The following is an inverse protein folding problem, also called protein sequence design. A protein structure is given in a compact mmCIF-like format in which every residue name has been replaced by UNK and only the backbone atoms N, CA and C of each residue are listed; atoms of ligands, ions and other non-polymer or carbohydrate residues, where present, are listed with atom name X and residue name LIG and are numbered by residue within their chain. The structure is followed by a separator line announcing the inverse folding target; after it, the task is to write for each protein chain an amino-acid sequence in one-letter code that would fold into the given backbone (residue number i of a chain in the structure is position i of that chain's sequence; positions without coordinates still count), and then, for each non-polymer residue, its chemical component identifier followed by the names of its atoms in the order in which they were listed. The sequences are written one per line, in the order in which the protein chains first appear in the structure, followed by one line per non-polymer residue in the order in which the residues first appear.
data_IF_316928667648
#
_entry.id   IF_316928667648
#
_cell.length_a   1.000
_cell.length_b   1.000
_cell.length_c   1.000
_cell.angle_alpha   90.00
_cell.angle_beta   90.00
_cell.angle_gamma   90.00
#
_symmetry.space_group_name_H-M   'P 1'
#
loop_
_entity.id
_entity.type
_entity.pdbx_description
1 polymer ?
#
# COMPACT_ATOMS: atom_id res chain seq x y z
N UNK A 1 -5.41 -8.46 20.88
CA UNK A 1 -6.05 -6.74 19.96
C UNK A 1 -6.45 -6.14 21.22
N UNK A 2 -6.13 -4.81 20.94
CA UNK A 2 -6.10 -3.78 21.68
C UNK A 2 -7.95 -3.67 22.14
N UNK A 3 -8.41 -3.51 23.22
CA UNK A 3 -10.23 -2.85 23.39
C UNK A 3 -10.08 -1.93 22.51
N UNK A 4 -11.13 -1.81 21.74
CA UNK A 4 -11.55 -0.08 21.19
C UNK A 4 -13.22 -0.05 21.66
N UNK A 5 -13.77 -0.58 22.67
CA UNK A 5 -14.90 0.11 22.94
C UNK A 5 -15.39 0.87 23.67
N UNK A 6 -14.82 1.28 24.51
CA UNK A 6 -14.87 3.08 24.76
C UNK A 6 -14.16 4.36 23.81
N UNK A 7 -13.64 3.81 22.67
CA UNK A 7 -13.30 5.11 21.60
C UNK A 7 -14.19 4.95 20.64
N UNK A 8 -14.77 6.79 20.41
CA UNK A 8 -15.72 7.31 20.09
C UNK A 8 -15.04 6.98 17.90
N UNK A 9 -16.61 6.36 17.57
CA UNK A 9 -16.63 6.01 16.28
C UNK A 9 -16.29 7.71 15.28
N UNK A 10 -14.95 7.51 14.41
CA UNK A 10 -15.02 8.82 13.97
C UNK A 10 -14.06 8.27 12.21
N UNK A 11 -14.15 9.28 11.38
CA UNK A 11 -14.17 8.94 10.16
C UNK A 11 -12.57 8.70 10.36
N UNK A 12 -11.67 7.79 9.65
CA UNK A 12 -10.40 7.90 9.52
C UNK A 12 -9.77 7.87 8.30
N UNK A 13 -8.71 8.17 7.65
CA UNK A 13 -8.19 8.16 6.32
C UNK A 13 -7.01 7.16 6.82
N UNK A 14 -6.15 6.80 6.05
CA UNK A 14 -4.60 6.65 6.22
C UNK A 14 -4.18 6.55 4.64
N UNK A 15 -2.78 6.83 4.08
CA UNK A 15 -2.28 6.50 3.06
C UNK A 15 -0.88 5.90 3.41
N UNK A 16 -0.83 5.11 2.36
CA UNK A 16 0.40 4.27 2.07
C UNK A 16 1.07 4.30 0.95
N UNK A 17 2.26 4.09 0.82
CA UNK A 17 3.25 4.40 -0.32
C UNK A 17 3.79 2.93 -0.34
N UNK A 18 4.73 2.68 -1.54
CA UNK A 18 5.50 1.68 -2.03
C UNK A 18 6.18 2.32 -2.92
N UNK A 19 7.41 1.02 -3.31
CA UNK A 19 7.74 0.83 -4.76
C UNK A 19 8.34 -0.50 -5.51
N UNK A 20 8.57 -0.84 -6.70
CA UNK A 20 8.95 -1.68 -7.46
C UNK A 20 9.71 -0.82 -8.10
N UNK A 21 11.25 -0.98 -7.95
CA UNK A 21 12.24 -1.09 -8.60
C UNK A 21 12.53 -2.42 -9.54
N UNK A 22 12.77 -2.15 -10.78
CA UNK A 22 12.99 -3.00 -11.88
C UNK A 22 14.02 -2.45 -12.93
N UNK A 23 14.05 -3.32 -14.17
CA UNK A 23 14.70 -3.22 -15.29
C UNK A 23 13.36 -2.20 -16.16
N UNK A 24 14.05 -1.08 -16.90
CA UNK A 24 13.28 -0.17 -17.89
C UNK A 24 12.60 -0.96 -18.82
N UNK A 25 13.03 -1.98 -19.28
CA UNK A 25 12.17 -2.60 -20.68
C UNK A 25 11.48 -3.39 -19.76
N UNK A 26 11.19 -3.65 -18.51
CA UNK A 26 10.07 -4.36 -17.73
C UNK A 26 9.30 -3.23 -17.51
N UNK A 27 9.68 -2.03 -17.17
CA UNK A 27 8.08 -1.13 -17.02
C UNK A 27 7.55 -0.61 -18.39
N UNK A 28 8.32 -0.53 -19.14
CA UNK A 28 7.79 -0.08 -20.53
C UNK A 28 7.40 -1.15 -20.93
N UNK A 29 7.56 -2.66 -20.73
CA UNK A 29 6.12 -3.45 -20.72
C UNK A 29 5.12 -3.51 -20.47
N UNK A 30 5.08 -2.86 -18.88
CA UNK A 30 4.23 -2.98 -17.95
C UNK A 30 3.09 -2.13 -18.86
N UNK A 31 3.62 -0.52 -18.78
CA UNK A 31 3.11 0.44 -19.46
C UNK A 31 2.46 0.15 -20.86
N UNK A 32 2.76 -0.53 -21.98
CA UNK A 32 2.35 -0.65 -23.11
C UNK A 32 1.45 -1.57 -22.96
N UNK A 33 1.28 -2.36 -21.40
CA UNK A 33 0.24 -3.75 -21.79
C UNK A 33 0.42 -4.93 -22.30
N UNK A 34 1.74 -5.68 -22.69
CA UNK A 34 2.42 -6.06 -23.53
C UNK A 34 2.74 -7.34 -22.41
N UNK A 35 1.77 -8.08 -21.83
CA UNK A 35 1.99 -8.86 -20.88
C UNK A 35 1.11 -10.19 -20.92
N UNK A 36 1.98 -11.52 -20.85
CA UNK A 36 1.27 -12.44 -21.41
C UNK A 36 -0.41 -12.86 -20.26
N UNK A 37 0.09 -12.06 -19.25
CA UNK A 37 -0.83 -12.71 -17.78
C UNK A 37 -1.85 -11.59 -18.10
N UNK A 38 -1.93 -10.53 -18.58
CA UNK A 38 -3.16 -9.51 -18.86
C UNK A 38 -2.35 -8.39 -18.79
N UNK A 39 -3.28 -6.83 -18.19
CA UNK A 39 -3.19 -5.89 -17.66
C UNK A 39 -2.41 -5.84 -15.71
N UNK A 40 -0.65 -5.67 -15.59
CA UNK A 40 -0.49 -5.97 -14.51
C UNK A 40 -1.25 -4.75 -13.47
N UNK A 41 -1.43 -3.88 -13.94
CA UNK A 41 -1.68 -2.64 -13.29
C UNK A 41 -3.38 -2.70 -12.49
N UNK A 42 -4.12 -3.01 -13.18
CA UNK A 42 -5.17 -3.46 -12.91
C UNK A 42 -5.27 -4.57 -12.49
N UNK A 43 -4.93 -5.91 -12.41
CA UNK A 43 -5.02 -7.01 -11.46
C UNK A 43 -4.14 -6.74 -10.12
N UNK A 44 -2.85 -5.98 -10.10
CA UNK A 44 -2.00 -5.59 -8.84
C UNK A 44 -2.96 -4.67 -8.28
N UNK A 45 -3.93 -3.72 -8.53
CA UNK A 45 -4.57 -2.75 -8.23
C UNK A 45 -5.75 -3.60 -7.44
N UNK A 46 -6.71 -4.86 -8.18
CA UNK A 46 -7.64 -5.70 -7.29
C UNK A 46 -7.09 -6.40 -6.24
N UNK A 47 -6.33 -7.20 -6.54
CA UNK A 47 -5.06 -7.17 -5.47
C UNK A 47 -5.24 -6.81 -4.52
N UNK A 48 -4.52 -5.60 -4.53
CA UNK A 48 -4.68 -4.54 -3.23
C UNK A 48 -5.53 -4.47 -2.81
N UNK A 49 -6.89 -4.45 -3.64
CA UNK A 49 -8.28 -3.78 -2.77
C UNK A 49 -8.73 -4.87 -1.98
N UNK A 50 -8.89 -6.52 -2.33
CA UNK A 50 -8.88 -7.43 -1.83
C UNK A 50 -8.40 -7.87 -0.81
N UNK A 51 -6.56 -7.49 -0.67
CA UNK A 51 -6.27 -8.07 0.11
C UNK A 51 -6.30 -6.66 1.48
N UNK A 52 -6.44 -5.31 1.51
CA UNK A 52 -6.84 -4.40 2.48
C UNK A 52 -8.28 -5.13 2.91
N UNK A 53 -9.14 -5.69 2.35
CA UNK A 53 -10.25 -6.22 3.11
C UNK A 53 -10.21 -7.15 3.95
N UNK A 54 -8.76 -8.20 4.23
CA UNK A 54 -8.61 -9.05 4.13
C UNK A 54 -7.30 -9.04 5.42
N UNK A 55 -6.58 -7.68 5.84
CA UNK A 55 -6.01 -7.43 6.93
C UNK A 55 -5.73 -8.24 8.28
N UNK A 56 -7.13 -7.98 8.51
CA UNK A 56 -7.00 -8.90 10.22
C UNK A 56 -7.24 -10.26 9.83
N UNK A 57 -7.08 -10.84 8.23
CA UNK A 57 -6.92 -12.63 8.39
C UNK A 57 -5.37 -12.63 8.29
N UNK A 58 -4.43 -11.80 8.19
CA UNK A 58 -3.31 -11.43 7.51
C UNK A 58 -2.80 -11.21 8.68
N UNK A 59 -2.79 -9.91 9.96
CA UNK A 59 -2.41 -9.56 11.04
C UNK A 59 -2.74 -9.68 11.86
N UNK A 60 -2.22 -10.64 13.07
CA UNK A 60 -3.12 -11.32 14.01
C UNK A 60 -3.68 -10.01 15.17
N UNK A 61 -3.51 -9.21 15.31
CA UNK A 61 -4.55 -8.04 16.39
C UNK A 61 -4.95 -6.95 15.63
N UNK A 62 -4.89 -7.40 14.21
CA UNK A 62 -5.89 -6.33 13.71
C UNK A 62 -7.08 -6.68 13.85
N UNK A 63 -8.15 -5.46 14.10
CA UNK A 63 -9.48 -6.25 14.00
C UNK A 63 -10.06 -6.37 12.51
N UNK A 64 -11.03 -6.94 12.38
CA UNK A 64 -11.91 -6.75 11.39
C UNK A 64 -12.76 -5.76 10.50
N UNK A 65 -12.11 -4.93 9.82
CA UNK A 65 -13.13 -3.78 9.36
C UNK A 65 -14.01 -3.69 8.19
N UNK A 66 -14.91 -2.95 8.07
CA UNK A 66 -16.07 -2.68 7.20
C UNK A 66 -15.69 -1.20 6.12
N UNK A 67 -14.45 -1.73 5.41
CA UNK A 67 -13.85 -0.43 4.73
C UNK A 67 -14.95 -0.01 3.78
N UNK A 68 -14.68 1.27 3.97
CA UNK A 68 -15.57 2.52 3.11
C UNK A 68 -15.07 2.62 1.55
N UNK A 69 -13.55 2.57 2.00
CA UNK A 69 -12.93 3.37 0.04
C UNK A 69 -11.84 2.79 0.53
N UNK A 70 -11.40 1.92 -0.73
CA UNK A 70 -10.04 1.66 -0.76
C UNK A 70 -9.57 2.11 -2.69
N UNK A 71 -8.38 2.86 -2.04
CA UNK A 71 -7.83 3.34 -3.93
C UNK A 71 -6.12 3.41 -3.75
N UNK A 72 -6.36 2.26 -5.25
CA UNK A 72 -5.00 2.30 -5.47
C UNK A 72 -3.91 3.16 -6.59
N UNK A 73 -3.43 4.04 -6.49
CA UNK A 73 -2.77 4.58 -7.81
C UNK A 73 -1.44 3.87 -8.04
N UNK A 74 -0.70 3.82 -9.46
CA UNK A 74 0.47 3.46 -9.69
C UNK A 74 1.24 4.60 -10.74
N UNK A 75 1.51 5.11 -10.24
CA UNK A 75 2.95 6.18 -10.94
C UNK A 75 4.19 5.26 -11.18
N UNK A 76 4.66 5.33 -12.87
CA UNK A 76 6.28 5.38 -13.16
C UNK A 76 6.52 6.48 -12.49
N UNK A 77 8.17 6.71 -12.16
CA UNK A 77 9.15 7.43 -11.71
C UNK A 77 10.62 6.96 -12.06
N UNK A 78 10.96 8.04 -12.94
CA UNK A 78 11.81 7.87 -14.04
C UNK A 78 11.89 6.44 -15.05
N UNK A 79 12.88 5.96 -15.17
CA UNK A 79 12.71 4.75 -16.22
C UNK A 79 12.61 3.42 -15.33
N UNK A 80 12.57 3.34 -14.45
CA UNK A 80 12.80 1.59 -13.47
C UNK A 80 12.25 1.59 -12.12
N UNK A 81 11.68 2.80 -11.76
CA UNK A 81 10.72 2.73 -11.12
C UNK A 81 9.26 2.78 -10.78
N UNK A 82 8.27 1.57 -10.78
CA UNK A 82 7.03 1.93 -10.66
C UNK A 82 6.24 2.51 -8.92
N UNK A 83 5.78 3.48 -8.90
CA UNK A 83 5.70 3.57 -7.32
C UNK A 83 4.03 3.52 -7.36
N UNK A 84 3.66 2.97 -6.33
CA UNK A 84 2.72 2.29 -5.54
C UNK A 84 2.08 3.07 -4.48
N UNK A 85 0.55 3.97 -4.36
CA UNK A 85 -0.06 4.76 -3.37
C UNK A 85 -1.26 3.78 -2.94
N UNK A 86 -1.40 3.26 -1.63
CA UNK A 86 -2.81 3.04 -0.76
C UNK A 86 -3.61 3.86 -0.17
N UNK A 87 -4.77 4.45 -0.41
CA UNK A 87 -5.63 5.57 0.29
C UNK A 87 -6.74 4.73 0.45
N UNK A 88 -6.92 4.15 2.29
CA UNK A 88 -7.84 3.78 2.49
C UNK A 88 -8.77 4.51 3.50
N UNK A 89 -9.81 3.88 3.92
CA UNK A 89 -10.94 5.28 4.59
C UNK A 89 -11.98 4.20 5.06
N UNK A 90 -12.58 4.79 6.39
CA UNK A 90 -13.62 4.11 7.24
C UNK A 90 -14.40 5.10 8.33
N UNK A 91 -15.27 5.26 8.34
CA UNK A 91 -15.61 5.41 9.89
C UNK A 91 -16.39 4.42 10.82
N UNK A 92 -15.39 4.81 11.85
CA UNK A 92 -14.81 3.50 12.70
C UNK A 92 -14.33 4.22 13.73
N UNK A 93 -13.92 3.18 15.17
CA UNK A 93 -13.18 2.90 16.34
C UNK A 93 -11.61 2.87 15.84
N UNK A 94 -11.13 2.61 14.74
CA UNK A 94 -9.66 2.18 14.97
C UNK A 94 -9.31 2.37 13.52
N UNK A 95 -8.05 2.97 13.40
CA UNK A 95 -7.59 3.55 12.62
C UNK A 95 -7.22 2.21 11.35
N UNK A 96 -7.11 2.67 9.92
CA UNK A 96 -7.07 1.79 8.65
C UNK A 96 -5.19 1.68 8.30
N UNK A 97 -4.39 2.41 8.91
CA UNK A 97 -3.10 2.27 8.49
C UNK A 97 -2.23 0.50 8.01
N UNK A 98 -3.05 0.11 8.68
CA UNK A 98 -2.19 -1.41 8.35
C UNK A 98 -3.14 -1.71 7.22
N UNK A 99 -4.39 -1.79 6.65
CA UNK A 99 -5.15 -1.65 5.75
C UNK A 99 -4.47 -1.10 4.48
N UNK A 100 -3.76 -0.26 4.34
CA UNK A 100 -3.31 0.81 3.52
C UNK A 100 -1.72 -0.41 3.47
N UNK A 101 -1.41 -0.17 3.97
CA UNK A 101 0.30 -1.18 3.82
C UNK A 101 0.10 -2.43 3.51
N UNK A 102 -0.73 -2.86 4.00
CA UNK A 102 -1.26 -4.70 3.51
C UNK A 102 -1.38 -4.61 1.68
N UNK A 103 -2.13 -3.32 1.30
CA UNK A 103 -2.56 -3.01 0.31
C UNK A 103 -1.51 -2.50 -0.87
N UNK A 104 -0.60 -1.81 -0.37
CA UNK A 104 0.59 -1.95 -1.52
C UNK A 104 1.26 -2.73 -1.13
N UNK A 105 1.63 -3.43 0.25
CA UNK A 105 2.60 -4.73 -0.33
C UNK A 105 2.03 -5.62 -1.04
N UNK A 106 0.95 -6.33 -1.24
CA UNK A 106 -0.18 -7.19 -1.96
C UNK A 106 0.10 -6.51 -3.35
N UNK A 107 -0.07 -5.22 -3.94
CA UNK A 107 0.03 -4.73 -4.75
C UNK A 107 1.09 -5.32 -5.86
N UNK A 108 2.36 -4.37 -4.90
CA UNK A 108 3.86 -4.83 -5.01
C UNK A 108 4.53 -6.46 -5.64
N UNK A 109 3.91 -7.05 -4.63
CA UNK A 109 3.70 -8.43 -4.74
C UNK A 109 3.19 -9.08 -6.15
N UNK A 110 1.97 -8.80 -6.36
CA UNK A 110 1.37 -9.07 -7.55
C UNK A 110 1.82 -8.58 -8.71
N UNK A 111 2.88 -7.26 -8.76
CA UNK A 111 3.53 -6.79 -10.01
C UNK A 111 4.73 -7.56 -10.26
N UNK A 112 5.74 -8.30 -8.74
CA UNK A 112 6.42 -8.68 -9.12
C UNK A 112 6.21 -10.88 -9.66
N UNK A 113 4.98 -10.80 -9.23
CA UNK A 113 4.82 -12.32 -9.82
C UNK A 113 4.16 -12.48 -11.03
N UNK A 114 3.46 -11.17 -11.30
CA UNK A 114 3.39 -10.83 -13.43
C UNK A 114 4.22 -11.15 -13.98
N UNK A 115 5.41 -10.24 -13.76
CA UNK A 115 6.64 -10.12 -14.37
C UNK A 115 8.02 -10.67 -14.03
N UNK A 116 8.21 -11.51 -12.91
CA UNK A 116 8.72 -12.27 -12.82
C UNK A 116 9.61 -13.00 -13.83
N UNK A 117 8.62 -13.92 -14.54
CA UNK A 117 9.40 -14.24 -15.74
C UNK A 117 10.42 -13.74 -16.75
N UNK A 118 10.42 -12.31 -16.92
CA UNK A 118 11.06 -11.46 -17.83
C UNK A 118 11.98 -10.67 -16.84
N UNK A 119 11.96 -10.48 -14.88
CA UNK A 119 12.51 -10.18 -14.45
C UNK A 119 12.49 -10.39 -13.14
N UNK A 120 13.44 -11.23 -12.19
CA UNK A 120 13.85 -11.79 -11.62
C UNK A 120 13.97 -11.06 -9.99
N UNK A 121 14.79 -9.94 -11.09
CA UNK A 121 15.75 -8.86 -10.45
C UNK A 121 15.16 -7.85 -9.69
N UNK A 122 13.64 -7.36 -9.88
CA UNK A 122 12.84 -6.27 -9.10
C UNK A 122 13.03 -6.50 -7.59
N UNK A 123 13.35 -5.14 -6.95
CA UNK A 123 13.21 -4.94 -5.27
C UNK A 123 11.57 -4.61 -5.04
N UNK A 124 11.11 -4.60 -4.09
CA UNK A 124 10.25 -4.14 -3.70
C UNK A 124 10.13 -3.11 -2.44
N UNK A 125 9.69 -1.96 -2.44
CA UNK A 125 9.82 -1.52 -1.42
C UNK A 125 10.63 0.19 -2.18
N UNK A 126 10.93 1.32 -0.58
CA UNK A 126 10.44 1.15 1.04
C UNK A 126 9.18 0.88 0.54
N UNK A 127 8.05 -0.06 1.55
CA UNK A 127 6.81 0.29 2.28
C UNK A 127 6.50 0.66 3.90
N UNK A 128 5.83 2.15 3.46
CA UNK A 128 5.71 2.98 4.40
C UNK A 128 4.63 3.40 4.52
N UNK A 129 3.48 3.95 6.14
CA UNK A 129 2.44 4.78 5.97
C UNK A 129 3.40 6.35 5.52
N UNK A 130 2.26 7.24 4.65
CA UNK A 130 2.91 8.53 4.33
C UNK A 130 1.70 8.96 5.60
N UNK A 131 0.66 9.00 5.81
CA UNK A 131 0.01 9.78 5.90
C UNK A 131 -1.29 9.46 7.02
N UNK A 132 -1.43 9.46 7.95
CA UNK A 132 -2.68 9.15 8.94
C UNK A 132 -4.21 10.31 9.23
N UNK A 133 -5.24 10.45 9.31
CA UNK A 133 -6.13 11.25 10.22
C UNK A 133 -6.96 10.61 10.73
N UNK A 134 -7.82 11.52 11.66
CA UNK A 134 -8.82 10.83 12.44
C UNK A 134 -8.42 9.76 13.68
N UNK A 135 -9.02 10.11 14.84
CA UNK A 135 -9.34 9.47 16.13
C UNK A 135 -7.97 10.25 17.22
N UNK A 136 -8.25 9.41 18.59
CA UNK A 136 -7.74 10.06 19.74
C UNK A 136 -5.56 10.34 19.50
N UNK A 137 -5.49 9.57 18.41
CA UNK A 137 -3.90 9.49 18.48
C UNK A 137 -3.38 10.71 17.59
N UNK A 138 -4.16 11.40 17.05
CA UNK A 138 -4.34 12.66 16.29
C UNK A 138 -3.68 12.27 14.75
N UNK A 139 -2.90 13.19 14.24
CA UNK A 139 -2.74 13.08 12.66
C UNK A 139 -1.08 12.65 12.29
N UNK A 140 -0.62 12.25 11.56
CA UNK A 140 0.44 11.89 11.21
C UNK A 140 0.43 12.35 9.66
N UNK A 141 1.75 12.84 9.07
CA UNK A 141 2.10 13.32 7.91
C UNK A 141 3.84 12.88 8.14
N UNK A 142 3.96 12.05 6.73
CA UNK A 142 6.03 11.87 7.32
C UNK A 142 6.27 13.31 6.31
N UNK A 143 5.67 13.26 5.67
CA UNK A 143 6.59 14.95 4.77
C UNK A 143 6.55 16.33 5.93
N UNK A 144 5.34 16.37 6.93
CA UNK A 144 5.93 17.17 7.75
C UNK A 144 6.67 16.96 8.74
N UNK A 145 7.31 15.36 8.81
CA UNK A 145 8.32 15.09 9.82
C UNK A 145 9.36 14.68 9.25
N UNK A 146 10.20 15.88 8.55
CA UNK A 146 11.76 15.45 8.04
C UNK A 146 13.02 14.44 8.32
N UNK A 147 12.46 14.48 10.08
CA UNK A 147 13.77 13.76 11.01
C UNK A 147 12.83 12.25 11.55
N UNK A 148 13.56 11.35 11.09
CA UNK A 148 14.12 10.32 12.13
C UNK A 148 14.44 8.95 11.25
N UNK A 149 15.18 8.73 9.92
CA UNK A 149 16.21 7.88 10.16
C UNK A 149 17.89 8.69 10.07
N UNK A 150 18.38 9.38 10.82
CA UNK A 150 19.64 9.28 10.64
C UNK A 150 20.05 7.52 11.24
N UNK A 151 20.63 6.99 9.63
CA UNK A 151 21.49 5.96 9.27
C UNK A 151 22.75 6.63 10.76
N UNK A 152 23.02 5.88 11.87
CA UNK A 152 23.98 6.33 12.85
C UNK A 152 25.21 5.32 12.13
N UNK A 153 26.54 5.94 11.85
CA UNK A 153 27.59 5.31 11.59
C UNK A 153 28.22 3.98 11.94
#
# INVERSE_FOLDING_TARGET
MVDVSDKAVTHRVARASGAVQMQQSTLQMILDGDTRKGDVLEVARLAGIMAAKRTADLIPLCHPLALEAVRIEFEPSGDDLLRIEARVEITGKTGVEMEALTAVSVAALTVYDMCKSVDRGMVLGPIQLEAKSGGASGDFDRGAHPDTIQRGD
#
